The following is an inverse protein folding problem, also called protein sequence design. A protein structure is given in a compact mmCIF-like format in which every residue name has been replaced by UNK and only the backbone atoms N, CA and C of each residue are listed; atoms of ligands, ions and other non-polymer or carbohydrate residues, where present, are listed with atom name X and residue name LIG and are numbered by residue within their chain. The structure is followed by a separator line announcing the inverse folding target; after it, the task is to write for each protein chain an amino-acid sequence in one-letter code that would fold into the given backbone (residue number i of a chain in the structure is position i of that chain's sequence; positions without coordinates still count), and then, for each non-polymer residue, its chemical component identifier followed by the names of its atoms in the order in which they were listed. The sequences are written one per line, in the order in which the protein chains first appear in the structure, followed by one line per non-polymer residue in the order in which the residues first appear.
data_IF_553694692681
#
_entry.id   IF_553694692681
#
_cell.length_a   1.000
_cell.length_b   1.000
_cell.length_c   1.000
_cell.angle_alpha   90.00
_cell.angle_beta   90.00
_cell.angle_gamma   90.00
#
_symmetry.space_group_name_H-M   'P 1'
#
loop_
_entity.id
_entity.type
_entity.pdbx_description
1 polymer ?
#
# COMPACT_ATOMS: atom_id res chain seq x y z
N UNK A 1 -5.96 7.72 -24.69
CA UNK A 1 -6.10 6.45 -23.72
C UNK A 1 -4.94 6.20 -23.73
N UNK A 2 -4.19 6.01 -22.62
CA UNK A 2 -3.15 4.72 -22.12
C UNK A 2 -3.28 3.82 -23.10
N UNK A 3 -2.49 2.81 -23.65
CA UNK A 3 -2.06 2.11 -24.34
C UNK A 3 -1.88 0.58 -23.67
N UNK A 4 -2.41 -0.24 -24.06
CA UNK A 4 -2.25 -1.82 -23.03
C UNK A 4 -1.15 -2.02 -22.19
N UNK A 5 0.05 -1.86 -23.36
CA UNK A 5 1.52 -1.80 -23.10
C UNK A 5 2.03 -0.94 -21.36
N UNK A 6 1.70 0.23 -21.57
CA UNK A 6 1.80 1.09 -20.56
C UNK A 6 1.38 0.44 -19.36
N UNK A 7 -0.21 0.35 -19.22
CA UNK A 7 -0.92 -0.06 -18.04
C UNK A 7 0.15 -1.77 -17.28
N UNK A 8 0.30 -2.49 -18.13
CA UNK A 8 1.43 -3.70 -18.41
C UNK A 8 2.69 -3.15 -17.66
N UNK A 9 3.43 -2.32 -18.07
CA UNK A 9 4.63 -2.55 -17.81
C UNK A 9 4.79 -0.98 -16.19
N UNK A 10 4.02 -0.63 -16.25
CA UNK A 10 3.71 0.34 -15.18
C UNK A 10 3.13 -0.43 -14.49
N UNK A 11 2.34 -1.34 -14.31
CA UNK A 11 1.91 -2.55 -12.95
C UNK A 11 3.37 -3.12 -12.65
N UNK A 12 4.50 -3.87 -13.46
CA UNK A 12 5.25 -4.27 -13.12
C UNK A 12 6.61 -3.43 -12.32
N UNK A 13 6.37 -2.68 -13.10
CA UNK A 13 7.59 -1.75 -12.33
C UNK A 13 6.75 -0.83 -10.81
N UNK A 14 5.78 -1.10 -10.63
CA UNK A 14 5.18 -0.70 -9.50
C UNK A 14 4.91 -1.87 -8.61
N UNK A 15 4.73 -2.95 -8.55
CA UNK A 15 5.31 -4.22 -8.12
C UNK A 15 6.79 -3.57 -7.46
N UNK A 16 7.60 -3.79 -8.18
CA UNK A 16 8.85 -3.85 -7.95
C UNK A 16 9.06 -2.32 -6.36
N UNK A 17 8.94 -1.72 -7.00
CA UNK A 17 8.81 -0.52 -5.86
C UNK A 17 7.75 -0.84 -4.72
N UNK A 18 6.73 -1.21 -5.05
CA UNK A 18 5.74 -1.66 -3.73
C UNK A 18 6.30 -2.91 -2.86
N UNK A 19 7.18 -4.06 -3.31
CA UNK A 19 7.57 -4.93 -2.50
C UNK A 19 9.09 -4.22 -1.94
N UNK A 20 9.33 -3.31 -2.37
CA UNK A 20 10.51 -2.33 -1.41
C UNK A 20 9.90 -1.59 -0.47
N UNK A 21 9.43 -0.82 -0.51
CA UNK A 21 8.47 -0.16 0.08
C UNK A 21 7.74 -1.08 1.12
N UNK A 22 6.93 -2.04 0.89
CA UNK A 22 6.30 -2.84 2.09
C UNK A 22 7.61 -3.56 3.54
N UNK A 23 8.66 -3.38 3.05
CA UNK A 23 9.97 -4.06 3.99
C UNK A 23 9.42 -3.14 4.98
N UNK A 24 9.00 -1.59 4.49
CA UNK A 24 8.70 -0.88 5.94
C UNK A 24 7.73 -1.33 7.20
N UNK A 25 6.64 -1.93 6.81
CA UNK A 25 5.68 -2.44 7.49
C UNK A 25 6.27 -3.85 8.25
N UNK A 26 6.88 -4.72 7.96
CA UNK A 26 6.98 -6.14 8.28
C UNK A 26 8.40 -6.53 8.99
N UNK A 27 8.96 -5.47 8.46
CA UNK A 27 11.17 -5.63 9.39
C UNK A 27 11.11 -5.22 10.43
N UNK A 28 11.91 -6.49 11.48
CA UNK A 28 12.24 -6.09 12.78
C UNK A 28 12.51 -4.58 13.01
N UNK A 29 13.53 -4.34 12.89
CA UNK A 29 14.56 -3.22 12.73
C UNK A 29 13.06 -2.15 12.46
N UNK A 30 12.07 -1.97 11.70
CA UNK A 30 11.42 -0.58 11.82
C UNK A 30 10.39 -0.54 13.36
N UNK A 31 10.26 -1.99 13.41
CA UNK A 31 9.10 -2.28 14.99
C UNK A 31 10.19 -2.08 16.18
N UNK A 32 11.05 -1.97 15.78
CA UNK A 32 12.26 -1.81 17.29
C UNK A 32 12.76 -0.13 17.10
N UNK A 33 12.29 0.19 16.14
CA UNK A 33 12.82 1.66 15.73
C UNK A 33 11.53 2.36 16.43
N UNK A 34 9.83 1.92 16.25
CA UNK A 34 8.98 2.43 16.95
C UNK A 34 8.93 2.26 18.48
N UNK A 35 9.15 1.05 18.84
CA UNK A 35 9.27 0.70 19.78
C UNK A 35 10.77 1.67 21.00
N UNK A 36 11.38 2.19 20.29
CA UNK A 36 12.35 2.72 20.93
C UNK A 36 11.81 4.14 21.35
N UNK A 37 11.02 4.67 20.49
CA UNK A 37 10.15 5.83 20.66
C UNK A 37 9.03 5.62 21.44
N UNK A 38 9.19 4.47 22.03
CA UNK A 38 8.06 4.03 22.95
C UNK A 38 6.21 4.00 22.61
N UNK A 39 6.30 3.65 21.47
CA UNK A 39 5.26 3.49 20.46
C UNK A 39 4.92 1.70 20.64
N UNK A 40 3.30 1.75 20.78
CA UNK A 40 3.01 0.35 21.28
C UNK A 40 3.36 -0.62 19.61
N UNK A 41 3.51 -1.45 19.51
CA UNK A 41 4.32 -2.43 18.62
C UNK A 41 2.57 -2.76 17.66
N UNK A 42 1.65 -2.89 18.37
CA UNK A 42 0.37 -3.74 17.75
C UNK A 42 -0.27 -2.16 17.14
N UNK A 43 -0.34 -0.86 17.71
CA UNK A 43 -0.31 0.15 16.66
C UNK A 43 0.51 1.20 16.09
N UNK A 44 1.57 0.84 16.18
CA UNK A 44 2.70 1.61 15.47
C UNK A 44 2.70 1.74 13.79
N UNK A 45 1.41 1.12 13.33
CA UNK A 45 1.13 0.88 11.90
C UNK A 45 0.62 2.20 11.49
N UNK A 46 -0.46 2.60 12.61
CA UNK A 46 -0.94 3.97 12.23
C UNK A 46 0.06 5.15 12.21
N UNK A 47 0.47 5.07 13.55
CA UNK A 47 1.12 6.50 13.54
C UNK A 47 2.30 6.70 12.43
N UNK A 48 3.05 5.14 12.20
CA UNK A 48 4.07 5.26 11.34
C UNK A 48 3.46 5.55 9.78
N UNK A 49 2.82 5.36 9.43
CA UNK A 49 1.81 5.87 8.22
C UNK A 49 1.36 7.53 7.76
N UNK A 50 0.41 7.87 9.07
CA UNK A 50 -0.08 9.15 9.67
C UNK A 50 0.77 9.95 9.58
N UNK A 51 2.06 9.61 10.33
CA UNK A 51 3.08 11.07 11.01
C UNK A 51 3.26 12.31 9.89
N UNK A 52 3.20 11.58 8.39
CA UNK A 52 3.28 12.54 7.05
C UNK A 52 2.79 13.58 7.02
N UNK A 53 1.12 13.75 7.61
CA UNK A 53 -0.04 14.75 7.97
C UNK A 53 0.65 15.49 9.24
N UNK A 54 1.67 15.23 10.06
CA UNK A 54 1.77 16.05 11.45
C UNK A 54 0.71 15.51 12.18
N UNK A 55 0.93 16.14 13.02
CA UNK A 55 -0.08 15.50 14.58
C UNK A 55 -1.70 15.82 14.53
N UNK A 56 -2.17 15.06 13.86
CA UNK A 56 -3.62 15.30 12.91
C UNK A 56 -4.05 13.77 14.26
N UNK A 57 -5.41 13.99 14.60
CA UNK A 57 -6.51 13.14 14.83
C UNK A 57 -7.20 12.10 14.52
N UNK A 58 -7.60 11.59 14.75
CA UNK A 58 -7.95 10.21 14.32
C UNK A 58 -8.94 10.15 12.88
N UNK A 59 -9.72 11.16 13.08
CA UNK A 59 -10.89 11.83 11.58
C UNK A 59 -10.34 11.73 10.08
N UNK A 60 -9.15 12.63 10.06
CA UNK A 60 -8.40 12.36 8.86
C UNK A 60 -7.84 10.92 8.41
N UNK A 61 -7.25 10.13 9.17
CA UNK A 61 -6.41 8.95 9.16
C UNK A 61 -7.89 7.74 9.01
N UNK A 62 -8.60 7.73 9.97
CA UNK A 62 -9.88 7.15 9.27
C UNK A 62 -10.51 7.18 8.04
N UNK A 63 -10.47 8.63 7.75
CA UNK A 63 -10.97 8.52 6.30
C UNK A 63 -10.12 8.33 4.82
N UNK A 64 -9.04 8.26 5.22
CA UNK A 64 -7.43 7.97 4.31
C UNK A 64 -7.58 6.87 4.22
N UNK A 65 -7.61 5.88 5.51
CA UNK A 65 -7.07 4.63 5.98
C UNK A 65 -8.51 3.67 5.71
N UNK A 66 -9.18 4.01 4.48
CA UNK A 66 -10.37 3.49 4.32
C UNK A 66 -11.26 2.11 4.92
N UNK A 67 -10.08 1.48 4.83
CA UNK A 67 -10.38 -0.51 5.66
C UNK A 67 -10.07 -0.32 7.05
N UNK A 68 -9.92 -0.34 7.33
CA UNK A 68 -9.87 -0.11 8.96
C UNK A 68 -10.94 0.07 9.99
N UNK A 69 -11.16 -0.90 10.64
CA UNK A 69 -11.95 0.04 11.52
C UNK A 69 -11.80 1.15 11.90
N UNK A 70 -12.54 2.20 12.79
CA UNK A 70 -12.21 3.18 13.58
C UNK A 70 -11.66 3.05 14.70
N UNK A 71 -11.96 2.34 15.19
CA UNK A 71 -11.97 2.11 16.90
C UNK A 71 -9.92 1.77 16.94
N UNK A 72 -9.82 1.18 15.47
CA UNK A 72 -8.34 1.23 16.05
C UNK A 72 -7.14 1.93 15.73
N UNK A 73 -7.81 3.45 15.01
CA UNK A 73 -7.07 4.51 14.63
C UNK A 73 -7.16 5.36 15.82
N UNK A 74 -8.51 5.56 16.85
CA UNK A 74 -8.74 5.72 17.67
C UNK A 74 -7.89 5.55 18.92
N UNK A 75 -7.69 4.09 19.14
CA UNK A 75 -6.54 3.27 20.04
C UNK A 75 -5.43 4.25 19.92
N UNK A 76 -4.99 4.28 18.77
CA UNK A 76 -3.51 4.11 18.24
C UNK A 76 -3.34 5.30 18.11
N UNK A 77 -3.37 6.52 17.68
CA UNK A 77 -2.67 7.99 17.44
C UNK A 77 -2.99 8.96 18.68
N UNK A 78 -3.91 8.91 19.53
CA UNK A 78 -3.86 9.93 20.62
C UNK A 78 -2.24 9.31 21.72
N UNK A 79 -2.57 7.97 21.86
CA UNK A 79 -1.82 7.62 22.73
C UNK A 79 -0.22 7.91 22.41
N UNK A 80 0.01 7.83 20.45
CA UNK A 80 1.24 7.68 19.77
C UNK A 80 1.96 9.03 20.24
N UNK A 81 1.02 10.15 20.01
CA UNK A 81 1.19 12.09 19.80
C UNK A 81 1.77 12.34 20.92
N UNK A 82 1.58 11.24 22.03
CA UNK A 82 1.61 11.62 23.48
C UNK A 82 3.69 11.52 23.74
N UNK A 83 3.99 10.19 23.06
CA UNK A 83 5.11 9.41 22.80
C UNK A 83 6.15 9.91 21.98
N UNK A 84 5.69 10.54 21.00
CA UNK A 84 6.53 10.67 19.78
C UNK A 84 6.00 11.63 19.38
N UNK A 85 6.59 12.43 18.83
CA UNK A 85 6.47 14.09 17.58
C UNK A 85 6.33 12.89 16.09
N UNK A 86 5.30 13.77 15.09
CA UNK A 86 5.29 12.87 13.87
C UNK A 86 6.57 12.79 13.23
N UNK A 87 7.37 14.02 13.22
CA UNK A 87 8.86 14.03 12.66
C UNK A 87 10.02 12.91 13.33
N UNK A 88 9.90 12.46 14.97
CA UNK A 88 10.46 11.57 15.35
C UNK A 88 10.01 10.01 14.79
N UNK A 89 8.69 9.81 14.03
CA UNK A 89 7.90 8.43 13.62
C UNK A 89 8.36 8.72 12.31
N UNK A 90 8.70 9.94 11.57
CA UNK A 90 8.91 9.24 10.15
C UNK A 90 10.59 9.19 10.09
N UNK A 91 11.23 9.76 11.12
CA UNK A 91 12.18 9.68 11.40
C UNK A 91 12.64 8.09 11.66
N UNK A 92 12.29 7.68 12.58
CA UNK A 92 12.26 6.35 12.83
C UNK A 92 12.13 5.23 12.07
N UNK A 93 10.80 5.67 10.90
CA UNK A 93 10.34 4.76 10.01
C UNK A 93 11.66 4.53 9.19
N UNK A 94 11.94 5.71 8.61
CA UNK A 94 13.15 5.86 7.49
C UNK A 94 14.24 4.73 7.76
N UNK A 95 14.88 5.12 9.32
CA UNK A 95 16.17 4.76 9.83
C UNK A 95 15.81 3.45 10.11
N UNK A 96 14.82 2.75 10.32
CA UNK A 96 14.83 1.51 10.19
C UNK A 96 14.33 0.78 9.13
N UNK A 97 13.78 1.29 8.14
CA UNK A 97 13.58 0.90 6.79
C UNK A 97 15.25 0.86 6.00
N UNK A 98 15.85 1.86 6.04
CA UNK A 98 17.38 1.63 5.82
C UNK A 98 18.14 0.83 6.83
N UNK A 99 17.93 0.57 8.07
CA UNK A 99 18.34 -0.91 8.22
C UNK A 99 18.26 -2.21 7.62
N UNK A 100 17.43 -2.53 7.37
CA UNK A 100 16.47 -3.64 6.60
C UNK A 100 16.49 -3.77 5.62
N UNK A 101 16.71 -2.94 4.96
CA UNK A 101 17.33 -2.56 3.22
C UNK A 101 18.44 -2.88 2.83
N UNK A 102 19.61 -2.39 3.73
CA UNK A 102 20.75 -2.43 3.92
C UNK A 102 21.32 -3.82 4.21
N UNK A 103 20.41 -4.00 5.57
CA UNK A 103 20.99 -6.09 5.63
C UNK A 103 20.42 -6.84 4.62
N UNK A 104 19.12 -6.73 3.94
CA UNK A 104 18.50 -7.07 2.78
C UNK A 104 19.55 -7.43 1.67
N UNK A 105 19.97 -6.30 0.96
CA UNK A 105 20.16 -5.85 -0.46
C UNK A 105 21.32 -5.42 -0.53
N UNK A 106 22.40 -4.90 0.51
CA UNK A 106 23.75 -4.52 0.85
C UNK A 106 23.58 -3.11 0.06
N UNK A 107 24.76 -2.86 -0.51
CA UNK A 107 24.98 -1.58 -1.37
C UNK A 107 24.81 -1.65 -2.54
N UNK A 108 23.35 -1.56 -3.42
CA UNK A 108 23.23 -1.90 -4.56
C UNK A 108 23.79 -0.21 -5.55
N UNK A 109 24.06 -0.65 -6.52
CA UNK A 109 24.31 0.85 -7.59
C UNK A 109 22.65 1.04 -7.83
N UNK A 110 21.91 2.12 -7.53
CA UNK A 110 20.81 2.86 -7.22
C UNK A 110 20.42 3.98 -7.92
N UNK A 111 22.11 4.84 -8.87
CA UNK A 111 21.62 5.40 -8.67
C UNK A 111 20.92 6.16 -10.45
N UNK A 112 20.54 5.04 -11.32
CA UNK A 112 19.94 5.06 -12.32
C UNK A 112 18.11 4.58 -11.99
N UNK A 113 17.96 3.82 -11.19
CA UNK A 113 17.09 3.67 -10.74
C UNK A 113 16.00 4.81 -10.03
N UNK A 114 17.13 5.10 -8.94
CA UNK A 114 16.28 6.72 -8.41
C UNK A 114 16.16 7.86 -9.08
N UNK A 115 16.99 7.87 -10.27
CA UNK A 115 16.46 8.80 -11.07
C UNK A 115 15.30 8.96 -11.78
N UNK A 116 14.99 7.65 -12.28
CA UNK A 116 13.96 6.98 -12.71
C UNK A 116 12.60 7.24 -12.29
N UNK A 117 12.87 6.83 -11.09
CA UNK A 117 11.81 7.09 -9.98
C UNK A 117 11.33 8.20 -9.38
N UNK A 118 12.24 9.37 -9.86
CA UNK A 118 12.03 10.65 -9.47
C UNK A 118 11.42 11.28 -10.74
N UNK A 119 11.64 10.72 -11.65
CA UNK A 119 10.90 11.18 -13.23
C UNK A 119 9.72 11.04 -12.75
N UNK A 120 9.32 9.36 -12.74
CA UNK A 120 8.10 9.08 -12.69
C UNK A 120 7.22 9.92 -11.32
N UNK A 121 7.58 9.87 -10.34
CA UNK A 121 7.13 11.03 -9.07
C UNK A 121 6.73 12.67 -9.49
N UNK A 122 7.52 12.76 -10.21
CA UNK A 122 7.27 14.29 -10.94
C UNK A 122 6.09 14.18 -11.71
N UNK A 123 5.65 13.43 -12.55
CA UNK A 123 4.42 13.56 -12.95
C UNK A 123 3.30 13.20 -12.05
N UNK A 124 3.29 12.51 -10.76
CA UNK A 124 2.10 12.79 -9.66
C UNK A 124 1.34 13.74 -9.43
N UNK A 125 0.19 13.84 -9.46
CA UNK A 125 -0.97 15.02 -8.69
C UNK A 125 -1.22 14.94 -7.63
N UNK A 126 -1.23 15.91 -6.71
CA UNK A 126 -1.82 15.81 -4.89
C UNK A 126 -2.92 15.90 -5.20
N UNK A 127 -3.69 16.59 -6.00
CA UNK A 127 -5.17 17.29 -6.33
C UNK A 127 -6.20 15.84 -5.85
N UNK A 128 -6.82 15.46 -4.52
CA UNK A 128 -8.03 14.59 -4.06
C UNK A 128 -6.63 13.30 -3.55
N UNK A 129 -5.62 13.39 -3.17
CA UNK A 129 -4.79 12.12 -2.57
C UNK A 129 -4.17 12.88 -1.45
N UNK A 130 -4.89 13.18 -0.62
CA UNK A 130 -4.19 13.78 0.59
C UNK A 130 -3.12 12.93 1.54
N UNK A 131 -2.91 11.21 1.12
CA UNK A 131 -1.72 10.96 2.25
C UNK A 131 -0.84 10.74 1.25
N UNK A 132 -0.83 10.76 -0.13
CA UNK A 132 0.12 11.39 -1.19
C UNK A 132 0.71 12.59 -1.19
N UNK A 133 -0.20 13.51 -0.63
CA UNK A 133 0.34 15.06 -0.49
C UNK A 133 1.19 15.03 0.39
N UNK A 134 0.81 14.62 1.77
CA UNK A 134 1.37 14.63 2.98
C UNK A 134 2.89 13.93 2.85
N UNK A 135 3.12 12.60 2.19
CA UNK A 135 4.31 12.03 2.09
C UNK A 135 5.29 12.57 1.02
N UNK A 136 4.63 13.22 -0.34
CA UNK A 136 5.20 14.14 -1.21
C UNK A 136 5.75 15.68 -0.72
N UNK A 137 5.37 15.98 0.51
CA UNK A 137 5.28 16.87 0.87
C UNK A 137 6.86 17.03 1.66
N UNK A 138 7.69 15.92 1.97
CA UNK A 138 8.61 15.70 3.48
C UNK A 138 9.94 15.78 2.11
N UNK A 139 10.94 15.94 2.82
CA UNK A 139 11.99 16.36 2.03
C UNK A 139 12.53 14.56 1.42
N UNK A 140 13.07 14.84 0.07
CA UNK A 140 13.75 13.74 -0.39
C UNK A 140 14.80 13.18 0.67
N UNK A 141 14.99 11.80 0.74
CA UNK A 141 16.28 11.55 1.14
C UNK A 141 17.19 11.46 0.68
N UNK A 142 18.80 11.24 1.04
CA UNK A 142 19.91 11.63 -0.02
C UNK A 142 20.16 10.22 -0.21
N UNK A 143 20.10 9.57 0.91
CA UNK A 143 20.89 8.16 0.23
C UNK A 143 19.82 7.12 -0.47
N UNK A 144 20.90 6.59 -1.38
CA UNK A 144 19.93 6.13 -2.76
C UNK A 144 18.79 4.76 -2.42
N UNK A 145 19.24 4.64 -1.36
CA UNK A 145 18.30 2.88 -0.96
C UNK A 145 16.69 3.50 -0.48
N UNK A 146 17.31 4.69 0.49
CA UNK A 146 16.09 5.19 1.44
C UNK A 146 15.15 6.47 -0.01
N UNK A 147 15.97 6.98 -0.64
CA UNK A 147 15.37 7.51 -1.62
C UNK A 147 14.29 6.51 -2.54
N UNK A 148 14.59 5.65 -3.13
CA UNK A 148 14.34 4.88 -4.05
C UNK A 148 12.62 3.70 -2.97
N UNK A 149 13.32 3.60 -1.56
CA UNK A 149 12.27 3.26 -0.72
C UNK A 149 11.24 4.96 -0.85
N UNK A 150 11.14 5.56 -0.66
CA UNK A 150 10.15 7.04 -0.59
C UNK A 150 9.50 7.01 -1.90
N UNK A 151 10.19 6.96 -2.83
CA UNK A 151 9.65 6.78 -4.42
C UNK A 151 8.67 5.56 -4.50
N UNK A 152 9.07 4.66 -3.97
CA UNK A 152 7.77 3.51 -4.27
C UNK A 152 6.80 3.73 -2.69
N UNK A 153 7.05 4.60 -2.04
CA UNK A 153 5.99 5.32 -0.57
C UNK A 153 5.30 6.29 -1.65
N UNK A 154 5.66 7.66 -2.63
CA UNK A 154 5.09 7.95 -3.34
C UNK A 154 4.03 7.84 -4.23
N UNK A 155 4.89 7.01 -4.93
CA UNK A 155 3.72 5.75 -5.73
C UNK A 155 2.52 4.76 -5.62
N UNK A 156 3.08 4.06 -4.63
CA UNK A 156 1.86 3.57 -3.46
C UNK A 156 0.90 4.61 -2.68
N UNK A 157 0.90 5.62 -2.47
CA UNK A 157 0.44 6.29 -1.95
C UNK A 157 -0.53 6.72 -2.68
N UNK A 158 0.13 7.41 -3.86
CA UNK A 158 -0.75 8.09 -4.85
C UNK A 158 -2.08 6.85 -5.60
N UNK A 159 -1.40 5.79 -5.82
CA UNK A 159 -2.48 4.85 -5.85
C UNK A 159 -3.41 4.52 -5.41
N UNK A 160 -2.88 4.36 -3.80
CA UNK A 160 -3.59 4.03 -2.73
C UNK A 160 -4.79 5.10 -2.36
N UNK A 161 -4.74 6.54 -2.56
CA UNK A 161 -6.10 7.39 -2.66
C UNK A 161 -6.80 7.31 -3.81
N UNK A 162 -6.24 6.93 -4.53
CA UNK A 162 -7.22 6.87 -6.00
C UNK A 162 -7.90 5.30 -6.69
N UNK A 163 -7.67 4.64 -5.36
CA UNK A 163 -8.05 3.59 -5.17
C UNK A 163 -9.15 3.65 -4.33
N UNK A 164 -9.00 4.28 -2.92
CA UNK A 164 -9.94 4.80 -2.10
C UNK A 164 -11.62 5.91 -2.96
N UNK A 165 -10.48 6.75 -4.22
CA UNK A 165 -11.55 7.41 -4.61
C UNK A 165 -12.59 6.29 -5.70
N UNK A 166 -12.18 5.73 -6.42
CA UNK A 166 -12.65 4.33 -6.98
C UNK A 166 -13.33 3.35 -6.58
N UNK A 167 -13.17 3.16 -4.88
CA UNK A 167 -14.23 2.59 -4.09
C UNK A 167 -15.12 3.34 -3.77
N UNK A 168 -15.35 4.89 -3.14
CA UNK A 168 -16.16 5.51 -3.03
C UNK A 168 -17.36 5.39 -4.18
N UNK A 169 -16.74 5.54 -5.64
CA UNK A 169 -17.61 5.88 -6.74
C UNK A 169 -18.48 4.55 -7.09
N UNK A 170 -18.02 3.54 -6.67
CA UNK A 170 -18.40 1.95 -6.60
C UNK A 170 -19.59 2.01 -5.89
N UNK A 171 -19.85 2.56 -4.87
CA UNK A 171 -20.63 2.29 -3.68
C UNK A 171 -19.89 1.63 -2.76
N UNK A 172 -19.35 1.25 -2.75
CA UNK A 172 -18.43 0.12 -1.21
C UNK A 172 -18.04 0.77 -0.04
N UNK A 173 -18.79 0.82 0.64
CA UNK A 173 -18.29 0.62 2.26
C UNK A 173 -17.45 0.00 2.32
N UNK A 174 -16.44 0.44 3.53
CA UNK A 174 -14.87 0.02 4.33
C UNK A 174 -15.08 -1.38 4.28
N UNK A 175 -16.21 -2.22 4.77
CA UNK A 175 -16.24 -3.12 5.31
C UNK A 175 -16.25 -4.48 3.55
N UNK A 176 -17.49 -3.75 3.07
CA UNK A 176 -17.71 -4.44 1.71
C UNK A 176 -16.31 -4.70 0.81
N UNK A 177 -15.24 -3.14 0.66
CA UNK A 177 -14.15 -3.19 -0.01
C UNK A 177 -13.07 -4.18 0.61
N UNK A 178 -13.10 -4.46 2.04
CA UNK A 178 -12.34 -5.41 2.69
C UNK A 178 -12.60 -7.28 2.34
N UNK A 179 -14.01 -7.21 2.59
CA UNK A 179 -14.58 -8.64 2.04
C UNK A 179 -14.35 -8.74 0.67
N UNK A 180 -14.49 -7.80 -0.35
CA UNK A 180 -14.07 -8.30 -1.80
C UNK A 180 -12.70 -8.42 -2.18
N UNK A 181 -11.77 -7.50 -1.52
CA UNK A 181 -10.42 -7.59 -1.50
C UNK A 181 -9.57 -8.42 -1.10
N UNK A 182 -10.30 -9.09 0.50
CA UNK A 182 -9.52 -10.49 0.64
C UNK A 182 -10.01 -11.73 -0.22
N UNK A 183 -11.48 -11.91 -0.69
CA UNK A 183 -11.86 -12.85 -1.33
C UNK A 183 -10.27 -12.74 -2.82
N UNK A 184 -10.51 -11.92 -3.58
CA UNK A 184 -9.85 -11.67 -4.44
C UNK A 184 -8.40 -11.77 -4.36
N UNK A 185 -7.63 -11.41 -3.48
CA UNK A 185 -6.13 -11.62 -2.94
C UNK A 185 -6.03 -12.67 -2.47
N UNK A 186 -7.03 -13.48 -2.14
CA UNK A 186 -6.66 -14.62 -1.10
C UNK A 186 -6.21 -14.64 0.56
N UNK A 187 -6.72 -13.04 0.55
CA UNK A 187 -5.93 -12.60 2.17
C UNK A 187 -7.02 -12.30 3.14
N UNK A 188 -8.39 -12.74 3.06
CA UNK A 188 -9.54 -12.74 3.99
C UNK A 188 -9.31 -13.34 5.41
N UNK A 189 -8.25 -14.09 5.91
CA UNK A 189 -8.16 -14.61 6.78
C UNK A 189 -7.11 -13.31 7.30
N UNK A 190 -5.91 -12.77 6.67
CA UNK A 190 -5.48 -11.90 7.22
C UNK A 190 -6.32 -10.26 7.65
N UNK A 191 -6.82 -10.07 6.84
CA UNK A 191 -7.83 -9.08 6.59
C UNK A 191 -8.81 -8.67 7.75
N UNK A 192 -9.79 -9.97 7.91
CA UNK A 192 -10.19 -10.35 9.59
C UNK A 192 -9.66 -10.42 10.43
N UNK A 193 -8.44 -10.42 10.58
CA UNK A 193 -7.31 -10.37 11.58
C UNK A 193 -6.68 -8.90 12.09
N UNK A 194 -6.43 -8.16 10.82
CA UNK A 194 -5.77 -6.57 10.88
C UNK A 194 -6.64 -5.36 10.65
N UNK A 195 -7.63 -5.73 10.23
CA UNK A 195 -8.69 -4.93 10.07
C UNK A 195 -9.18 -4.16 11.04
N UNK A 196 -9.90 -5.12 12.10
CA UNK A 196 -10.40 -4.82 13.24
C UNK A 196 -12.06 -4.78 13.41
N UNK A 197 -12.75 -5.04 12.40
CA UNK A 197 -14.07 -5.40 11.93
C UNK A 197 -14.18 -6.70 12.77
N UNK A 198 -15.65 -6.56 13.43
CA UNK A 198 -16.27 -7.85 14.08
C UNK A 198 -16.63 -8.81 13.00
N UNK A 199 -16.79 -10.15 13.41
CA UNK A 199 -17.40 -10.95 12.56
C UNK A 199 -19.32 -10.71 12.24
N UNK A 200 -20.10 -9.81 13.37
CA UNK A 200 -20.85 -9.70 12.99
C UNK A 200 -21.29 -8.40 12.02
N UNK A 201 -20.20 -7.88 11.73
CA UNK A 201 -20.16 -6.48 10.25
C UNK A 201 -19.19 -6.95 9.22
N UNK A 202 -18.92 -7.85 9.73
CA UNK A 202 -17.83 -8.85 8.13
C UNK A 202 -19.54 -9.72 7.19
N UNK A 203 -20.41 -9.83 8.40
CA UNK A 203 -21.53 -11.03 7.94
C UNK A 203 -22.51 -9.98 6.97
N UNK A 204 -22.91 -8.58 7.80
CA UNK A 204 -23.64 -7.91 7.29
C UNK A 204 -23.27 -7.05 6.06
N UNK A 205 -22.36 -7.08 6.06
CA UNK A 205 -21.74 -6.86 4.72
C UNK A 205 -21.44 -7.92 3.44
N UNK A 206 -21.47 -8.84 3.83
CA UNK A 206 -21.19 -9.85 2.74
C UNK A 206 -23.10 -10.29 2.51
N UNK A 207 -23.74 -10.21 3.32
CA UNK A 207 -25.38 -10.31 3.22
C UNK A 207 -25.82 -8.80 2.40
N UNK A 208 -24.96 -7.75 2.16
CA UNK A 208 -25.31 -6.55 1.70
C UNK A 208 -24.70 -6.99 -0.06
N UNK A 209 -23.87 -7.48 -0.19
CA UNK A 209 -22.86 -8.38 -0.98
C UNK A 209 -23.57 -8.85 -2.14
N UNK A 210 -24.44 -10.16 -1.26
CA UNK A 210 -25.72 -11.15 -2.08
C UNK A 210 -26.59 -10.17 -2.28
N UNK A 211 -27.13 -9.55 -1.89
CA UNK A 211 -28.59 -8.78 -2.13
C UNK A 211 -28.02 -7.94 -3.47
N UNK A 212 -26.91 -7.77 -3.50
CA UNK A 212 -26.24 -6.64 -5.09
C UNK A 212 -25.60 -7.60 -5.91
N UNK A 213 -25.94 -9.18 -5.55
CA UNK A 213 -25.28 -10.48 -6.54
C UNK A 213 -24.03 -10.26 -7.01
N UNK A 214 -23.39 -9.45 -6.18
CA UNK A 214 -21.53 -9.59 -6.17
C UNK A 214 -20.77 -10.61 -5.53
N UNK A 215 -21.64 -11.48 -4.60
CA UNK A 215 -21.40 -12.79 -3.82
C UNK A 215 -22.53 -14.16 -3.90
N UNK A 216 -22.02 -15.22 -3.81
CA UNK A 216 -22.99 -16.02 -4.24
C UNK A 216 -23.27 -16.35 -2.39
N UNK A 217 -24.36 -17.82 -2.50
CA UNK A 217 -24.91 -17.71 -1.10
C UNK A 217 -23.80 -18.31 -0.15
N UNK A 218 -23.01 -19.03 -1.03
CA UNK A 218 -21.60 -19.65 -0.25
C UNK A 218 -20.16 -18.37 -0.21
N UNK A 219 -20.28 -17.09 -0.64
CA UNK A 219 -19.86 -16.46 -0.03
C UNK A 219 -18.76 -16.17 -1.27
N UNK A 220 -18.56 -16.78 -2.07
CA UNK A 220 -17.88 -16.70 -3.55
C UNK A 220 -18.53 -15.49 -4.87
N UNK A 221 -17.35 -15.01 -5.38
CA UNK A 221 -17.26 -14.09 -6.34
C UNK A 221 -18.83 -14.95 -7.20
N UNK A 222 -19.95 -14.21 -7.53
CA UNK A 222 -20.94 -14.64 -8.85
C UNK A 222 -19.69 -13.92 -10.07
N UNK A 223 -20.51 -14.35 -10.93
CA UNK A 223 -19.88 -13.88 -12.68
C UNK A 223 -19.98 -12.20 -12.79
N UNK A 224 -21.05 -11.69 -11.57
CA UNK A 224 -21.11 -9.74 -11.84
C UNK A 224 -20.15 -9.24 -10.92
N UNK A 225 -19.98 -10.39 -9.83
CA UNK A 225 -18.42 -10.01 -8.48
C UNK A 225 -17.71 -9.94 -9.35
N UNK A 226 -17.22 -11.04 -10.13
CA UNK A 226 -16.09 -10.67 -10.63
C UNK A 226 -15.37 -9.91 -11.77
N UNK A 227 -16.66 -9.91 -12.45
CA UNK A 227 -16.58 -8.47 -13.20
C UNK A 227 -16.42 -7.01 -12.89
N UNK A 228 -17.38 -6.71 -11.92
CA UNK A 228 -17.09 -5.59 -11.12
C UNK A 228 -15.55 -4.93 -10.24
N UNK A 229 -15.59 -6.19 -9.86
CA UNK A 229 -14.25 -6.36 -8.83
C UNK A 229 -13.35 -5.97 -10.27
N UNK A 230 -13.14 -6.99 -11.37
CA UNK A 230 -12.31 -6.28 -12.58
C UNK A 230 -12.43 -4.82 -13.01
N UNK A 231 -13.39 -4.20 -12.97
CA UNK A 231 -13.66 -2.74 -13.22
C UNK A 231 -12.85 -1.99 -12.22
N UNK A 232 -13.21 -2.46 -10.59
CA UNK A 232 -12.75 -1.10 -9.81
C UNK A 232 -11.14 -1.72 -10.23
N UNK A 233 -10.35 -2.60 -10.68
CA UNK A 233 -8.84 -2.82 -10.84
C UNK A 233 -8.31 -1.96 -11.94
N UNK A 234 -9.12 -1.87 -13.32
CA UNK A 234 -8.91 -1.23 -14.11
C UNK A 234 -9.39 0.37 -14.21
N UNK A 235 -10.14 0.69 -13.42
CA UNK A 235 -10.27 2.38 -12.88
C UNK A 235 -9.17 2.58 -11.98
N UNK A 236 -8.41 1.75 -10.99
CA UNK A 236 -7.93 2.44 -9.97
C UNK A 236 -6.12 2.13 -10.53
N UNK A 237 -5.87 1.29 -11.94
CA UNK A 237 -4.95 1.30 -12.85
C UNK A 237 -4.82 2.46 -13.43
N UNK A 238 -5.82 2.61 -14.31
CA UNK A 238 -6.28 4.03 -15.10
C UNK A 238 -5.83 5.32 -14.11
N UNK A 239 -6.24 5.54 -12.79
CA UNK A 239 -6.11 6.39 -12.18
C UNK A 239 -4.90 6.50 -11.15
N UNK A 240 -3.98 5.68 -11.81
CA UNK A 240 -2.80 5.71 -11.42
C UNK A 240 -1.48 6.07 -12.44
N UNK A 241 -1.82 5.90 -13.63
CA UNK A 241 -0.87 6.13 -14.86
C UNK A 241 -0.55 7.45 -14.74
N UNK A 242 -0.18 8.38 -14.11
CA UNK A 242 -0.30 9.95 -14.54
C UNK A 242 1.40 10.20 -14.45
N UNK A 243 2.28 9.40 -13.29
CA UNK A 243 3.84 9.46 -13.44
C UNK A 243 4.38 8.56 -14.09
N UNK A 244 3.73 7.33 -14.60
CA UNK A 244 4.19 6.68 -15.55
C UNK A 244 3.62 7.31 -16.97
N UNK A 245 2.78 7.95 -17.51
CA UNK A 245 2.64 8.47 -18.64
C UNK A 245 3.62 9.60 -18.90
N UNK A 246 3.88 10.08 -17.79
CA UNK A 246 4.68 11.73 -17.73
C UNK A 246 6.27 10.56 -17.85
N UNK A 247 6.74 9.62 -17.47
CA UNK A 247 8.18 9.26 -17.66
C UNK A 247 8.01 9.07 -18.80
N UNK A 248 7.24 7.73 -19.50
CA UNK A 248 6.96 6.91 -20.47
C UNK A 248 7.38 5.40 -20.17
N UNK A 249 6.77 4.87 -21.32
CA UNK A 249 7.09 3.54 -21.10
C UNK A 249 8.31 2.93 -21.03
N UNK A 250 9.39 3.41 -21.89
CA UNK A 250 10.60 3.09 -21.60
C UNK A 250 10.89 3.32 -20.31
N UNK A 251 10.95 4.45 -19.51
CA UNK A 251 11.32 4.92 -17.90
C UNK A 251 10.71 3.59 -17.22
N UNK A 252 9.52 3.16 -17.67
CA UNK A 252 9.02 1.84 -17.09
C UNK A 252 9.48 0.65 -17.02
N UNK A 253 9.85 0.33 -18.48
CA UNK A 253 10.78 -0.90 -18.59
C UNK A 253 11.98 -0.81 -17.84
N UNK A 254 12.59 0.00 -17.94
CA UNK A 254 13.85 0.05 -17.24
C UNK A 254 14.23 -0.06 -15.93
N UNK A 255 12.93 0.95 -15.40
CA UNK A 255 12.80 0.79 -13.66
C UNK A 255 12.39 -0.57 -13.69
N UNK A 256 12.04 -1.40 -14.02
CA UNK A 256 11.93 -2.86 -13.78
C UNK A 256 12.28 -3.15 -14.00
N UNK A 257 13.94 -3.43 -14.90
CA UNK A 257 14.78 -4.72 -15.20
C UNK A 257 15.83 -4.33 -14.25
N UNK A 258 15.88 -2.85 -13.83
CA UNK A 258 16.46 -2.34 -12.73
C UNK A 258 16.27 -3.21 -11.09
N UNK A 259 15.19 -3.19 -10.71
CA UNK A 259 14.19 -3.07 -9.65
C UNK A 259 13.66 -4.68 -9.15
N UNK A 260 13.75 -5.53 -10.35
CA UNK A 260 13.38 -7.07 -10.61
C UNK A 260 14.62 -7.84 -9.57
N UNK A 261 15.24 -7.57 -10.01
CA UNK A 261 16.68 -8.58 -9.29
C UNK A 261 16.58 -8.16 -7.39
N UNK A 262 16.20 -6.59 -7.10
CA UNK A 262 16.52 -6.51 -6.10
C UNK A 262 14.89 -7.11 -5.05
N UNK A 263 13.73 -7.15 -6.45
CA UNK A 263 12.42 -7.80 -5.61
C UNK A 263 12.36 -9.00 -5.01
N UNK A 264 12.93 -10.05 -5.92
CA UNK A 264 13.31 -11.23 -5.67
C UNK A 264 14.21 -11.54 -4.30
N UNK A 265 15.31 -10.86 -4.27
CA UNK A 265 16.19 -10.67 -2.83
C UNK A 265 15.68 -10.33 -1.78
N UNK A 266 14.29 -8.91 -1.90
CA UNK A 266 13.29 -9.32 -0.93
C UNK A 266 12.44 -10.39 -0.64
N UNK A 267 12.01 -10.70 -1.60
CA UNK A 267 11.20 -11.70 -1.30
C UNK A 267 11.48 -13.18 -1.31
N UNK A 268 12.90 -13.25 -1.09
CA UNK A 268 13.86 -14.84 -0.40
C UNK A 268 14.32 -14.30 0.63
N UNK A 269 14.18 -12.71 1.18
CA UNK A 269 14.99 -13.13 2.85
C UNK A 269 13.95 -13.20 3.93
N UNK A 270 12.88 -13.14 3.48
CA UNK A 270 11.69 -14.04 4.59
C UNK A 270 11.37 -12.85 5.73
N UNK A 271 11.46 -11.66 5.26
CA UNK A 271 11.03 -10.13 5.45
C UNK A 271 9.56 -10.39 5.58
N UNK A 272 9.38 -10.52 4.34
CA UNK A 272 7.87 -10.41 3.70
C UNK A 272 6.98 -11.66 4.43
N UNK A 273 5.57 -11.54 4.64
CA UNK A 273 5.16 -12.68 5.47
C UNK A 273 4.92 -13.93 3.76
N UNK A 274 4.66 -14.79 4.20
CA UNK A 274 4.64 -15.78 2.74
C UNK A 274 3.27 -15.35 1.97
N UNK A 275 2.46 -15.20 3.12
CA UNK A 275 0.97 -14.84 2.09
C UNK A 275 1.18 -14.20 0.60
N UNK A 276 1.95 -12.77 1.18
CA UNK A 276 2.58 -11.71 0.25
C UNK A 276 3.60 -12.41 -0.62
N UNK A 277 4.68 -12.67 -0.32
CA UNK A 277 6.02 -13.53 -0.96
C UNK A 277 5.87 -14.13 -2.31
N UNK A 278 4.25 -14.80 -2.52
CA UNK A 278 4.05 -15.93 -3.77
C UNK A 278 2.99 -15.02 -4.19
N UNK A 279 3.13 -15.01 -5.76
CA UNK A 279 1.89 -15.05 -7.31
C UNK A 279 0.33 -15.24 -6.49
N UNK A 280 -0.88 -14.80 -6.01
CA UNK A 280 -1.85 -16.08 -5.94
C UNK A 280 -1.85 -17.03 -7.01
N UNK A 281 -2.34 -17.84 -6.59
CA UNK A 281 -1.81 -19.09 -7.06
C UNK A 281 -3.61 -19.27 -8.56
N UNK A 282 -3.17 -19.47 -9.89
CA UNK A 282 -4.24 -18.53 -10.65
C UNK A 282 -5.18 -19.79 -10.83
N UNK A 283 -4.64 -21.13 -9.98
CA UNK A 283 -6.14 -22.13 -9.66
C UNK A 283 -6.58 -22.15 -8.42
N UNK A 284 -6.10 -21.18 -7.67
CA UNK A 284 -7.25 -21.28 -6.14
C UNK A 284 -8.58 -20.78 -6.15
N UNK A 285 -9.04 -19.82 -7.55
CA UNK A 285 -10.33 -19.59 -7.68
C UNK A 285 -11.18 -20.80 -8.75
N UNK A 286 -10.61 -22.12 -8.98
CA UNK A 286 -11.46 -23.19 -9.29
C UNK A 286 -12.04 -24.59 -8.48
N UNK A 287 -11.97 -24.33 -7.51
CA UNK A 287 -12.88 -25.14 -7.01
C UNK A 287 -14.03 -24.82 -5.70
#
# INVERSE_FOLDING_TARGET
MPTDDLTRTSRRAWRDLETLHVVGYFAPEVSEAFTGLGLDPLLAYFPGRAAAFGPVGPGPVVATFYVFAPRLVEAALPSSWQRATPEQVVEARRSGVAAALRRVLGEPDLAEAVGLAREVCAGLGAAGRPLYAAHADLPWPDDDLTAIWHAGTLVREHRGDGHVAVLQQAGLDPVEATVLGGLHSGTTRFLRKTRGWTDDEYDAASARLRERGLLDEEGAFTEAGRAFRTTIEDDTDRLALAGWSHAGPAAATRLHELLAPLREQVLASGVLPRSLSRPADPAAGRR
#
